data_IF_895194078115
#
_entry.id   IF_895194078115
#
_cell.length_a   1.000
_cell.length_b   1.000
_cell.length_c   1.000
_cell.angle_alpha   90.00
_cell.angle_beta   90.00
_cell.angle_gamma   90.00
#
_symmetry.space_group_name_H-M   'P 1'
#
loop_
_entity.id
_entity.type
_entity.pdbx_description
1 polymer ?
#
# COMPACT_ATOMS: atom_id res chain seq x y z
N UNK A 1 9.15 40.64 1.25
CA UNK A 1 8.71 42.13 1.68
C UNK A 1 9.22 42.53 2.94
N UNK A 2 10.74 42.89 2.89
CA UNK A 2 11.38 43.64 3.87
C UNK A 2 11.48 44.79 4.09
N UNK A 3 10.30 45.45 3.72
CA UNK A 3 10.32 47.15 3.70
C UNK A 3 9.02 47.18 4.81
N UNK A 4 8.82 46.94 5.49
CA UNK A 4 7.56 46.89 7.25
C UNK A 4 9.08 47.33 8.56
N UNK A 5 9.40 46.45 8.62
CA UNK A 5 10.59 46.11 9.23
C UNK A 5 11.60 46.88 9.03
N UNK A 6 11.97 47.33 7.61
CA UNK A 6 13.79 48.43 7.38
C UNK A 6 12.73 49.53 7.95
N UNK A 7 11.32 49.71 7.63
CA UNK A 7 11.14 51.45 7.78
C UNK A 7 10.99 51.42 9.45
N UNK A 8 10.26 50.66 9.85
CA UNK A 8 10.33 50.74 11.58
C UNK A 8 11.83 50.79 12.15
N UNK A 9 12.92 50.58 11.71
CA UNK A 9 13.95 50.71 12.40
C UNK A 9 14.21 52.28 12.17
N UNK A 10 14.39 52.86 10.95
CA UNK A 10 14.34 53.57 10.95
C UNK A 10 13.53 54.81 11.18
N UNK A 11 12.42 54.85 11.35
CA UNK A 11 11.84 56.36 12.09
C UNK A 11 12.38 55.19 13.75
N UNK A 12 12.45 54.62 14.17
CA UNK A 12 13.29 54.24 15.81
C UNK A 12 14.34 55.07 15.54
N UNK A 13 15.48 54.61 14.52
CA UNK A 13 16.56 55.18 14.98
C UNK A 13 16.41 56.76 14.89
N UNK A 14 15.74 57.99 13.76
CA UNK A 14 15.38 59.09 14.54
C UNK A 14 14.49 59.57 15.34
N UNK A 15 13.85 58.50 16.07
CA UNK A 15 13.28 59.21 16.95
C UNK A 15 14.27 59.28 18.44
N UNK A 16 15.26 57.84 18.32
CA UNK A 16 16.42 58.34 19.04
C UNK A 16 17.04 59.38 19.49
N UNK A 17 17.36 59.63 17.54
CA UNK A 17 18.45 61.08 17.33
C UNK A 17 18.25 61.85 18.27
N UNK A 18 16.30 62.54 18.07
CA UNK A 18 15.92 63.12 18.81
C UNK A 18 15.97 63.41 20.52
N UNK A 19 16.42 62.53 20.95
CA UNK A 19 16.59 62.46 22.49
C UNK A 19 18.26 62.48 22.74
N UNK A 20 19.09 61.80 21.77
CA UNK A 20 20.71 61.38 22.87
C UNK A 20 21.02 61.38 20.72
N UNK A 21 21.90 61.94 20.38
CA UNK A 21 22.60 62.22 19.25
C UNK A 21 23.53 60.98 19.26
N UNK A 22 24.15 60.31 20.14
CA UNK A 22 25.07 59.62 20.28
C UNK A 22 24.89 57.59 19.98
N UNK A 23 23.33 57.62 20.25
CA UNK A 23 22.31 56.42 20.20
C UNK A 23 21.63 55.80 18.85
N UNK A 24 22.13 54.62 18.68
CA UNK A 24 21.66 54.26 17.42
C UNK A 24 21.43 52.73 17.39
N UNK A 25 20.33 52.40 17.00
CA UNK A 25 19.96 50.65 17.25
C UNK A 25 19.84 50.09 15.92
N UNK A 26 20.42 48.91 15.66
CA UNK A 26 20.36 48.11 14.29
C UNK A 26 19.85 46.76 14.39
N UNK A 27 19.06 46.82 13.68
CA UNK A 27 18.06 45.26 13.66
C UNK A 27 18.05 44.12 12.59
N UNK A 28 19.04 42.52 13.01
CA UNK A 28 19.19 41.23 12.10
C UNK A 28 17.49 40.91 12.12
N UNK A 29 16.99 40.46 10.94
CA UNK A 29 16.37 39.64 10.90
C UNK A 29 17.15 38.29 10.43
N UNK A 30 17.43 37.32 11.15
CA UNK A 30 18.10 36.08 11.04
C UNK A 30 16.92 35.24 10.46
N UNK A 31 16.90 34.50 9.82
CA UNK A 31 16.04 33.48 9.04
C UNK A 31 15.92 32.14 10.16
N UNK A 32 15.44 31.83 10.47
CA UNK A 32 14.67 30.82 10.91
C UNK A 32 15.00 29.61 10.47
N UNK A 33 15.79 28.49 10.49
CA UNK A 33 16.40 27.51 10.06
C UNK A 33 15.16 26.71 10.46
N UNK A 34 14.31 26.81 9.64
CA UNK A 34 13.30 25.20 9.96
C UNK A 34 14.01 24.28 9.43
N UNK A 35 13.79 22.87 9.64
CA UNK A 35 15.14 21.72 9.39
C UNK A 35 13.64 21.10 8.81
N UNK A 36 12.63 21.64 7.97
CA UNK A 36 11.46 21.08 7.84
C UNK A 36 10.39 22.12 7.18
N UNK A 37 10.83 23.49 6.43
CA UNK A 37 10.10 24.25 5.36
C UNK A 37 10.58 23.78 3.88
N UNK A 38 11.27 22.21 3.50
CA UNK A 38 10.59 21.39 2.48
C UNK A 38 9.20 20.66 2.57
N UNK A 39 9.88 20.12 4.23
CA UNK A 39 8.42 19.17 4.53
C UNK A 39 7.12 19.58 4.82
N UNK A 40 7.03 21.12 5.18
CA UNK A 40 5.76 21.49 4.98
C UNK A 40 5.19 22.24 3.60
N UNK A 41 5.61 22.64 2.74
CA UNK A 41 5.22 22.71 1.60
C UNK A 41 5.09 21.35 0.73
N UNK A 42 6.37 20.54 0.86
CA UNK A 42 6.02 19.01 0.08
C UNK A 42 4.24 18.79 0.86
N UNK A 43 4.41 18.65 2.35
CA UNK A 43 3.49 17.99 2.64
C UNK A 43 2.09 18.54 2.24
N UNK A 44 1.68 19.98 2.16
CA UNK A 44 1.05 20.51 1.33
C UNK A 44 0.52 20.20 -0.13
N UNK A 45 1.61 20.17 -1.05
CA UNK A 45 1.61 19.49 -2.29
C UNK A 45 1.32 17.61 -2.36
N UNK A 46 1.95 17.09 -1.34
CA UNK A 46 1.77 15.93 -1.45
C UNK A 46 0.43 15.47 -1.50
N UNK A 47 -0.27 16.50 0.07
CA UNK A 47 -2.10 16.20 0.86
C UNK A 47 -2.74 16.72 -0.83
N UNK A 48 -1.97 17.43 -1.41
CA UNK A 48 -3.11 17.61 -2.87
C UNK A 48 -2.97 16.98 -3.71
N UNK A 49 -1.70 16.31 -3.68
CA UNK A 49 -1.55 14.83 -4.91
C UNK A 49 -2.19 13.63 -3.93
N UNK A 50 -2.34 13.65 -2.68
CA UNK A 50 -3.61 12.17 -2.66
C UNK A 50 -4.51 12.54 -2.23
N UNK A 51 -4.97 13.45 -2.53
CA UNK A 51 -6.43 13.94 -2.40
C UNK A 51 -7.20 13.54 -4.07
N UNK A 52 -6.29 13.79 -4.86
CA UNK A 52 -6.52 14.00 -6.49
C UNK A 52 -5.89 12.86 -7.56
N UNK A 53 -4.87 12.58 -7.13
CA UNK A 53 -4.22 11.39 -7.50
C UNK A 53 -3.98 10.61 -6.62
N UNK A 54 -5.17 9.78 -6.72
CA UNK A 54 -4.99 7.77 -6.19
C UNK A 54 -3.64 7.51 -6.67
N UNK A 55 -2.40 7.36 -5.52
CA UNK A 55 -1.49 6.86 -5.71
C UNK A 55 -1.17 5.32 -6.65
N UNK A 56 -0.64 5.34 -7.88
CA UNK A 56 -0.73 4.18 -8.63
C UNK A 56 -0.60 2.92 -8.14
N UNK A 57 0.28 2.80 -7.18
CA UNK A 57 0.63 1.34 -6.19
C UNK A 57 -0.46 1.00 -5.17
N UNK A 58 -1.66 2.07 -4.68
CA UNK A 58 -2.53 1.93 -4.33
C UNK A 58 -3.67 0.76 -5.25
N UNK A 59 -4.28 1.16 -6.23
CA UNK A 59 -4.57 1.18 -7.08
C UNK A 59 -4.13 -0.13 -7.63
N UNK A 60 -2.89 -0.51 -8.10
CA UNK A 60 -2.49 -1.58 -8.39
C UNK A 60 -2.63 -2.75 -7.34
N UNK A 61 -2.13 -2.70 -6.19
CA UNK A 61 -2.50 -3.53 -4.92
C UNK A 61 -4.42 -3.57 -4.80
N UNK A 62 -4.82 -2.58 -5.13
CA UNK A 62 -6.47 -3.32 -5.11
C UNK A 62 -6.97 -3.93 -6.34
N UNK A 63 -6.31 -3.78 -7.31
CA UNK A 63 -6.68 -4.56 -9.02
C UNK A 63 -5.91 -6.27 -8.54
N UNK A 64 -4.35 -6.41 -7.69
CA UNK A 64 -3.98 -7.47 -7.30
C UNK A 64 -4.44 -8.13 -6.36
N UNK A 65 -5.60 -7.70 -5.83
CA UNK A 65 -6.64 -8.30 -4.64
C UNK A 65 -7.82 -8.64 -5.32
N UNK A 66 -8.11 -8.07 -6.44
CA UNK A 66 -9.36 -8.51 -7.10
C UNK A 66 -9.01 -9.71 -8.00
N UNK A 67 -7.74 -9.77 -8.83
CA UNK A 67 -7.17 -11.00 -9.39
C UNK A 67 -7.08 -12.15 -8.64
N UNK A 68 -6.81 -12.09 -7.20
CA UNK A 68 -7.02 -13.09 -6.21
C UNK A 68 -8.33 -13.61 -6.34
N UNK A 69 -9.28 -12.76 -6.06
CA UNK A 69 -10.99 -13.13 -5.81
C UNK A 69 -11.48 -13.90 -7.12
N UNK A 70 -11.17 -13.42 -8.08
CA UNK A 70 -11.79 -13.74 -9.57
C UNK A 70 -10.93 -15.07 -9.41
N UNK A 71 -9.35 -15.50 -9.03
CA UNK A 71 -8.71 -17.18 -8.95
C UNK A 71 -9.70 -17.90 -7.95
N UNK A 72 -10.35 -17.20 -6.96
CA UNK A 72 -10.78 -18.38 -6.17
C UNK A 72 -12.81 -18.74 -6.50
N UNK A 73 -12.96 -17.90 -7.38
CA UNK A 73 -14.20 -18.11 -8.10
C UNK A 73 -14.02 -18.58 -9.36
N UNK A 74 -13.14 -18.84 -10.10
CA UNK A 74 -12.85 -19.33 -11.27
C UNK A 74 -12.70 -20.95 -11.29
N UNK A 75 -12.19 -21.07 -10.10
CA UNK A 75 -11.35 -22.13 -9.90
C UNK A 75 -13.08 -23.18 -9.62
N UNK A 76 -14.07 -22.88 -8.24
CA UNK A 76 -15.40 -23.54 -8.40
C UNK A 76 -16.17 -23.50 -9.69
N UNK A 77 -16.03 -22.92 -10.69
CA UNK A 77 -16.92 -22.79 -11.65
C UNK A 77 -16.22 -23.94 -12.91
N UNK A 78 -14.93 -23.87 -13.04
CA UNK A 78 -14.37 -25.02 -14.28
C UNK A 78 -14.57 -26.04 -13.74
N UNK A 79 -14.83 -26.46 -12.19
CA UNK A 79 -15.55 -27.32 -11.80
C UNK A 79 -16.76 -27.90 -11.97
N UNK A 80 -18.19 -26.77 -12.01
CA UNK A 80 -19.16 -27.11 -12.62
C UNK A 80 -19.40 -27.21 -13.77
N UNK A 81 -19.15 -26.63 -14.41
CA UNK A 81 -19.06 -26.39 -15.86
C UNK A 81 -18.41 -28.13 -17.00
N UNK A 82 -17.82 -28.46 -15.89
CA UNK A 82 -16.50 -29.64 -16.67
C UNK A 82 -16.82 -30.89 -15.80
N UNK A 83 -17.91 -30.62 -14.87
CA UNK A 83 -18.50 -32.14 -14.10
C UNK A 83 -17.37 -33.24 -13.81
N UNK A 84 -16.04 -32.63 -13.62
CA UNK A 84 -14.44 -32.89 -13.98
C UNK A 84 -14.47 -34.02 -11.85
N UNK A 85 -15.02 -34.00 -11.45
CA UNK A 85 -15.64 -34.28 -9.92
C UNK A 85 -15.98 -35.42 -10.76
N UNK A 86 -17.05 -35.68 -10.94
CA UNK A 86 -17.64 -36.73 -11.42
C UNK A 86 -16.99 -38.28 -12.33
N UNK A 87 -16.10 -37.42 -13.04
CA UNK A 87 -15.38 -37.80 -14.43
C UNK A 87 -14.15 -39.05 -13.21
N UNK A 88 -13.85 -38.09 -12.44
CA UNK A 88 -12.60 -38.23 -12.02
C UNK A 88 -12.96 -39.42 -10.73
N UNK A 89 -13.76 -39.58 -10.18
CA UNK A 89 -15.13 -40.72 -9.56
C UNK A 89 -15.11 -41.78 -10.43
N UNK A 90 -15.36 -41.74 -11.52
CA UNK A 90 -15.45 -42.95 -12.60
C UNK A 90 -14.41 -43.62 -12.83
N UNK A 91 -12.87 -43.02 -12.91
CA UNK A 91 -11.69 -43.08 -13.45
C UNK A 91 -10.84 -43.72 -12.37
N UNK A 92 -11.20 -43.92 -11.00
CA UNK A 92 -10.73 -44.66 -9.81
C UNK A 92 -9.60 -43.36 -8.95
N UNK A 93 -9.67 -42.38 -9.88
CA UNK A 93 -8.59 -41.58 -9.27
C UNK A 93 -8.95 -41.26 -7.45
N UNK A 94 -8.05 -40.94 -6.96
CA UNK A 94 -8.61 -40.67 -5.45
C UNK A 94 -8.72 -39.38 -5.04
N UNK A 95 -9.83 -38.66 -4.48
CA UNK A 95 -10.17 -37.49 -4.48
C UNK A 95 -9.19 -36.63 -3.61
N UNK A 96 -7.88 -36.80 -3.28
CA UNK A 96 -7.14 -36.51 -2.22
C UNK A 96 -6.20 -35.58 -3.13
N UNK A 97 -5.71 -36.13 -4.15
CA UNK A 97 -5.52 -35.88 -5.66
C UNK A 97 -5.52 -34.81 -6.53
N UNK A 98 -6.74 -34.71 -6.30
CA UNK A 98 -8.05 -33.71 -7.06
C UNK A 98 -7.66 -32.11 -6.51
N UNK A 99 -8.33 -32.38 -4.89
CA UNK A 99 -7.98 -31.78 -4.27
C UNK A 99 -5.98 -30.62 -4.13
N UNK A 100 -5.54 -31.82 -3.83
CA UNK A 100 -3.99 -31.06 -4.18
C UNK A 100 -3.52 -30.28 -5.14
N UNK A 101 -3.95 -30.79 -6.32
CA UNK A 101 -4.10 -30.22 -7.43
C UNK A 101 -4.57 -28.78 -7.89
N UNK A 102 -5.69 -28.74 -7.08
CA UNK A 102 -6.63 -27.62 -6.97
C UNK A 102 -5.72 -26.51 -5.78
N UNK A 103 -5.09 -27.26 -4.73
CA UNK A 103 -4.75 -26.04 -4.21
C UNK A 103 -2.88 -25.88 -4.96
N UNK A 104 -2.53 -26.67 -5.50
CA UNK A 104 -1.48 -26.02 -6.25
C UNK A 104 -1.44 -25.25 -7.71
N UNK A 105 -2.43 -24.90 -8.02
CA UNK A 105 -2.70 -24.47 -9.01
C UNK A 105 -3.40 -22.49 -8.47
N UNK A 106 -3.96 -22.82 -6.95
CA UNK A 106 -4.37 -21.70 -6.48
C UNK A 106 -2.94 -20.65 -5.57
N UNK A 107 -2.21 -21.84 -5.48
CA UNK A 107 -0.83 -21.01 -4.88
C UNK A 107 -0.01 -20.70 -6.20
N UNK A 108 -0.26 -21.33 -6.79
CA UNK A 108 0.45 -20.91 -8.38
C UNK A 108 0.23 -19.51 -8.71
N UNK A 109 -0.94 -19.13 -8.91
CA UNK A 109 -1.70 -17.84 -9.15
C UNK A 109 -2.03 -17.08 -8.32
N UNK A 110 -1.75 -17.26 -7.33
CA UNK A 110 -0.91 -16.42 -5.79
C UNK A 110 -0.07 -16.29 -6.08
N UNK A 111 0.82 -16.71 -6.47
CA UNK A 111 2.29 -16.27 -6.17
C UNK A 111 2.92 -15.62 -7.76
N UNK A 112 2.14 -15.58 -8.83
CA UNK A 112 1.50 -15.04 -10.15
C UNK A 112 1.35 -13.73 -9.83
N UNK A 113 0.55 -13.40 -8.72
CA UNK A 113 -0.09 -12.17 -8.28
C UNK A 113 0.58 -11.26 -7.78
N UNK A 114 0.89 -11.56 -6.84
CA UNK A 114 2.06 -11.33 -5.77
C UNK A 114 3.52 -10.93 -6.57
N UNK A 115 3.96 -11.37 -7.14
CA UNK A 115 5.03 -11.09 -8.14
C UNK A 115 4.83 -9.74 -9.02
N UNK A 116 3.56 -9.81 -9.56
CA UNK A 116 3.53 -8.45 -10.72
C UNK A 116 2.64 -7.33 -9.58
N UNK A 117 2.27 -7.47 -8.21
CA UNK A 117 2.07 -6.73 -7.06
C UNK A 117 3.39 -5.66 -6.45
N UNK A 118 4.53 -6.73 -6.56
CA UNK A 118 5.85 -6.23 -6.14
C UNK A 118 6.61 -5.92 -6.75
N UNK A 119 6.81 -5.91 -7.89
CA UNK A 119 7.25 -5.20 -9.36
C UNK A 119 6.21 -4.06 -9.41
N UNK A 120 5.43 -4.09 -9.34
CA UNK A 120 4.39 -3.02 -9.30
C UNK A 120 4.96 -1.64 -8.60
N UNK A 121 4.88 -2.22 -6.83
CA UNK A 121 5.02 -1.33 -5.73
C UNK A 121 6.68 -0.81 -6.26
N UNK A 122 7.93 -1.61 -6.82
CA UNK A 122 9.49 -1.07 -7.10
C UNK A 122 9.08 0.09 -8.24
N UNK A 123 8.07 -0.12 -9.44
CA UNK A 123 8.07 0.71 -10.62
C UNK A 123 7.74 2.18 -10.27
N UNK A 124 6.70 2.26 -9.16
CA UNK A 124 5.80 3.46 -8.88
C UNK A 124 5.93 3.98 -7.65
N UNK A 125 7.67 3.44 -6.77
CA UNK A 125 8.21 4.17 -6.12
C UNK A 125 8.86 5.75 -6.38
N UNK A 126 8.55 6.44 -6.35
CA UNK A 126 8.72 7.73 -6.70
C UNK A 126 9.79 8.32 -5.26
N UNK A 127 10.05 7.83 -3.90
CA UNK A 127 10.98 8.71 -3.05
C UNK A 127 11.91 7.28 -2.43
N UNK A 128 11.82 6.00 -2.71
CA UNK A 128 12.64 4.93 -2.17
C UNK A 128 11.82 4.57 -0.49
N UNK A 129 10.65 5.04 -0.53
CA UNK A 129 10.20 5.03 0.98
C UNK A 129 10.47 3.67 1.94
N UNK A 130 10.18 2.54 1.12
CA UNK A 130 10.35 1.22 1.26
C UNK A 130 11.84 0.68 1.09
N UNK A 131 12.62 1.23 0.31
CA UNK A 131 13.94 0.58 0.06
C UNK A 131 14.84 1.01 0.79
N UNK A 132 14.33 2.23 1.50
CA UNK A 132 15.85 3.05 2.24
C UNK A 132 15.57 2.05 4.10
N UNK A 133 14.13 1.52 4.45
CA UNK A 133 14.39 1.01 5.85
C UNK A 133 14.40 -0.77 5.59
N UNK A 134 14.26 -1.36 4.61
CA UNK A 134 13.55 -2.71 4.25
C UNK A 134 12.39 -3.25 4.61
N UNK A 135 11.39 -2.54 4.51
CA UNK A 135 10.17 -2.34 4.78
C UNK A 135 9.56 -3.69 3.54
N UNK A 136 10.21 -3.30 2.52
CA UNK A 136 9.78 -4.70 1.82
C UNK A 136 9.65 -5.60 1.76
N UNK A 137 10.58 -5.95 2.16
CA UNK A 137 11.14 -7.74 2.63
C UNK A 137 9.84 -8.08 3.79
N UNK A 138 9.67 -7.05 4.55
CA UNK A 138 8.36 -7.34 5.12
C UNK A 138 6.93 -7.43 5.02
N UNK A 139 6.56 -6.55 3.52
CA UNK A 139 5.72 -6.68 2.72
C UNK A 139 5.69 -8.21 2.35
N UNK A 140 6.44 -8.44 1.65
CA UNK A 140 6.68 -9.77 0.56
C UNK A 140 6.27 -10.79 1.64
N UNK A 141 6.73 -11.10 2.90
CA UNK A 141 6.98 -11.69 3.45
C UNK A 141 5.39 -11.60 4.22
N UNK A 142 4.83 -10.72 4.62
CA UNK A 142 3.19 -10.44 4.74
C UNK A 142 2.48 -10.79 4.06
N UNK A 143 2.44 -10.49 2.87
CA UNK A 143 1.93 -11.04 1.35
C UNK A 143 2.09 -13.10 1.19
N UNK A 144 3.01 -13.20 1.27
CA UNK A 144 2.91 -14.72 1.22
C UNK A 144 2.45 -15.27 1.87
N UNK A 145 2.97 -15.01 3.62
CA UNK A 145 2.10 -16.02 4.50
C UNK A 145 0.65 -15.35 4.48
N UNK A 146 0.14 -14.31 4.09
CA UNK A 146 -1.19 -14.08 3.98
C UNK A 146 -2.13 -15.34 3.17
N UNK A 147 -1.40 -15.34 1.83
CA UNK A 147 -2.02 -16.40 0.66
C UNK A 147 -2.12 -17.59 1.01
N UNK A 148 -0.97 -17.96 1.61
CA UNK A 148 -0.58 -19.57 2.22
C UNK A 148 -1.49 -19.61 3.01
N UNK A 149 -1.69 -19.05 4.18
CA UNK A 149 -2.65 -19.48 5.49
C UNK A 149 -4.03 -19.24 5.18
N UNK A 150 -4.61 -18.13 4.11
CA UNK A 150 -5.99 -18.15 3.46
C UNK A 150 -6.15 -19.07 2.89
N UNK A 151 -5.20 -19.36 1.91
CA UNK A 151 -5.62 -21.01 1.03
C UNK A 151 -5.96 -22.14 1.70
N UNK A 152 -4.88 -22.18 2.68
CA UNK A 152 -4.82 -23.33 3.77
C UNK A 152 -6.56 -23.69 5.08
N UNK A 153 -6.73 -21.92 5.18
CA UNK A 153 -7.99 -22.20 5.88
C UNK A 153 -9.15 -22.23 4.89
N UNK A 154 -9.19 -21.97 3.87
CA UNK A 154 -10.22 -22.13 2.91
C UNK A 154 -10.26 -23.48 2.51
N UNK A 155 -9.23 -24.65 2.24
CA UNK A 155 -9.22 -25.60 2.46
C UNK A 155 -9.45 -26.22 3.69
N UNK A 156 -9.22 -25.98 4.53
CA UNK A 156 -9.18 -26.87 6.07
C UNK A 156 -10.93 -26.69 6.26
N UNK A 157 -11.50 -25.51 6.34
CA UNK A 157 -13.13 -25.25 6.18
C UNK A 157 -13.71 -26.10 5.36
N UNK A 158 -13.34 -26.40 3.93
CA UNK A 158 -13.94 -26.90 2.92
C UNK A 158 -14.14 -28.87 3.72
N UNK A 159 -12.83 -29.01 3.91
CA UNK A 159 -12.80 -30.22 4.69
C UNK A 159 -13.92 -30.35 5.82
N UNK A 160 -13.76 -29.62 6.89
CA UNK A 160 -14.72 -29.59 7.55
C UNK A 160 -16.00 -29.86 7.71
N UNK A 161 -16.47 -29.19 6.39
CA UNK A 161 -17.93 -28.49 5.87
C UNK A 161 -18.14 -29.61 5.17
N UNK A 162 -17.67 -30.56 4.78
CA UNK A 162 -17.88 -31.76 3.72
C UNK A 162 -19.05 -32.47 3.87
N UNK A 163 -19.52 -32.32 5.41
CA UNK A 163 -20.76 -32.78 6.04
C UNK A 163 -21.67 -32.09 5.59
N UNK A 164 -22.21 -31.05 4.43
CA UNK A 164 -23.40 -30.52 4.15
C UNK A 164 -24.41 -31.81 3.88
N UNK A 165 -24.55 -32.55 4.00
CA UNK A 165 -25.88 -33.29 4.28
C UNK A 165 -26.75 -33.29 5.46
N UNK A 166 -26.72 -32.30 6.13
CA UNK A 166 -26.99 -32.09 7.88
C UNK A 166 -27.56 -30.61 7.38
N UNK A 167 -27.56 -29.82 6.54
CA UNK A 167 -28.02 -28.62 6.17
C UNK A 167 -29.48 -28.37 5.40
N UNK A 168 -29.87 -29.46 5.08
CA UNK A 168 -31.67 -29.51 4.51
C UNK A 168 -32.60 -30.30 5.23
N UNK A 169 -32.78 -30.28 6.56
CA UNK A 169 -33.98 -30.77 7.09
C UNK A 169 -34.41 -28.85 8.06
#
# INVERSE_FOLDING_TARGET
THSPPLVLNLVANILLKQKSVTSTITVSNHPITLQTEEDLCDLSMEAEEYIINIPPYVSLTSLGLLVLIISFIHSPLEERVTRAKQLQLMSGVSPLLYWLSYFLFDIAMYLITVTLMIGAVYLFQKHNIYSASGDISTLVLVLVLLGISGTGYAYFFSFLFESSTKAVV
#
